data_IF_578792566796
#
_entry.id   IF_578792566796
#
_cell.length_a   1.000
_cell.length_b   1.000
_cell.length_c   1.000
_cell.angle_alpha   90.00
_cell.angle_beta   90.00
_cell.angle_gamma   90.00
#
_symmetry.space_group_name_H-M   'P 1'
#
loop_
_entity.id
_entity.type
_entity.pdbx_description
1 polymer ?
#
# COMPACT_ATOMS: atom_id res chain seq x y z
N UNK A 1 -11.67 7.84 -11.33
CA UNK A 1 -11.03 8.61 -10.82
C UNK A 1 -9.79 8.17 -10.80
N UNK A 2 -8.47 8.42 -11.25
CA UNK A 2 -7.47 8.30 -11.46
C UNK A 2 -6.30 8.96 -10.32
N UNK A 3 -5.09 7.68 -10.21
CA UNK A 3 -4.67 7.83 -9.49
C UNK A 3 -3.18 8.79 -9.40
N UNK A 4 -2.65 9.69 -8.27
CA UNK A 4 -1.93 10.26 -8.85
C UNK A 4 -0.51 10.03 -8.90
N UNK A 5 -0.26 9.62 -9.95
CA UNK A 5 1.28 8.99 -10.60
C UNK A 5 2.54 9.62 -10.14
N UNK A 6 2.07 10.72 -9.93
CA UNK A 6 3.40 11.74 -9.88
C UNK A 6 4.08 12.12 -11.17
N UNK A 7 3.76 12.47 -12.22
CA UNK A 7 4.21 12.03 -13.66
C UNK A 7 3.15 13.66 -14.45
N UNK A 8 4.01 14.66 -14.70
CA UNK A 8 2.77 15.57 -15.50
C UNK A 8 2.71 15.12 -16.40
N UNK A 9 2.07 14.23 -16.99
CA UNK A 9 1.71 13.51 -18.26
C UNK A 9 0.15 14.38 -18.91
N UNK A 10 -0.13 14.10 -20.10
CA UNK A 10 -1.06 15.01 -20.19
C UNK A 10 -2.41 15.22 -19.69
N UNK A 11 -3.09 13.91 -19.26
CA UNK A 11 -4.12 14.09 -18.47
C UNK A 11 -3.81 14.80 -16.81
N UNK A 12 -2.71 15.16 -15.89
CA UNK A 12 -2.32 15.91 -15.64
C UNK A 12 -2.28 17.49 -15.79
N UNK A 13 -1.86 17.75 -17.13
CA UNK A 13 -2.15 19.02 -17.68
C UNK A 13 -3.37 19.23 -17.96
N UNK A 14 -4.17 18.58 -18.63
CA UNK A 14 -5.49 19.06 -18.82
C UNK A 14 -6.33 19.08 -17.80
N UNK A 15 -5.66 18.71 -16.43
CA UNK A 15 -6.80 18.31 -15.19
C UNK A 15 -6.13 19.45 -14.27
N UNK A 16 -4.78 19.86 -14.62
CA UNK A 16 -4.93 21.59 -14.42
C UNK A 16 -5.32 23.01 -15.20
N UNK A 17 -5.13 22.58 -16.37
CA UNK A 17 -6.02 23.68 -17.59
C UNK A 17 -7.36 23.71 -16.80
N UNK A 18 -8.29 22.84 -16.27
CA UNK A 18 -9.69 22.64 -16.16
C UNK A 18 -9.31 23.59 -14.97
N UNK A 19 -8.52 22.94 -13.87
CA UNK A 19 -8.48 23.70 -12.68
C UNK A 19 -8.59 24.81 -12.55
N UNK A 20 -7.31 25.74 -13.40
CA UNK A 20 -7.29 26.87 -13.94
C UNK A 20 -8.22 27.93 -14.14
N UNK A 21 -8.99 27.20 -15.40
CA UNK A 21 -10.42 27.82 -15.81
C UNK A 21 -11.50 27.78 -14.85
N UNK A 22 -12.02 26.82 -13.77
CA UNK A 22 -12.95 27.19 -12.33
C UNK A 22 -12.20 28.10 -11.94
N UNK A 23 -11.01 27.82 -11.62
CA UNK A 23 -10.48 28.75 -11.07
C UNK A 23 -9.70 30.52 -10.60
N UNK A 24 -10.08 31.14 -11.80
CA UNK A 24 -10.29 31.94 -12.89
C UNK A 24 -8.56 32.41 -12.79
N UNK A 25 -7.91 31.54 -13.10
CA UNK A 25 -6.43 31.48 -13.17
C UNK A 25 -6.31 31.28 -14.71
N UNK A 26 -5.18 32.10 -15.28
CA UNK A 26 -4.66 32.03 -16.64
C UNK A 26 -4.61 30.29 -16.93
N UNK A 27 -5.19 29.98 -18.14
CA UNK A 27 -4.97 28.54 -18.25
C UNK A 27 -3.43 27.83 -18.81
N UNK A 28 -2.45 27.68 -18.46
CA UNK A 28 -1.25 28.03 -18.82
C UNK A 28 -0.66 26.22 -18.76
N UNK A 29 -1.59 25.75 -18.14
CA UNK A 29 -0.85 24.28 -17.45
C UNK A 29 -0.18 23.95 -17.01
N UNK A 30 0.60 25.34 -16.09
CA UNK A 30 1.89 25.37 -15.52
C UNK A 30 1.45 25.43 -13.92
N UNK A 31 1.75 24.61 -13.00
CA UNK A 31 1.98 24.67 -11.65
C UNK A 31 2.40 25.56 -11.01
N UNK A 32 2.82 27.03 -11.38
CA UNK A 32 3.30 28.03 -10.62
C UNK A 32 2.55 28.16 -9.20
N UNK A 33 3.52 29.31 -8.63
CA UNK A 33 3.14 29.57 -7.26
C UNK A 33 1.68 30.03 -7.24
N UNK A 34 0.89 30.62 -7.76
CA UNK A 34 -0.34 30.98 -7.87
C UNK A 34 -1.37 29.98 -7.99
N UNK A 35 -0.67 29.35 -8.65
CA UNK A 35 -1.57 27.66 -8.84
C UNK A 35 -1.55 26.77 -7.30
N UNK A 36 -0.08 26.68 -7.18
CA UNK A 36 -0.30 25.97 -6.04
C UNK A 36 -1.22 26.49 -4.88
N UNK A 37 -0.68 27.78 -4.81
CA UNK A 37 -1.08 28.62 -3.63
C UNK A 37 -2.55 28.68 -3.34
N UNK A 38 -3.18 28.65 -4.64
CA UNK A 38 -4.87 28.39 -4.88
C UNK A 38 -5.08 26.89 -4.18
N UNK A 39 -4.87 25.81 -4.93
CA UNK A 39 -4.41 24.51 -4.69
C UNK A 39 -4.60 24.13 -3.65
N UNK A 40 -3.42 24.72 -2.38
CA UNK A 40 -3.68 24.77 -0.83
C UNK A 40 -5.00 25.20 -0.51
N UNK A 41 -4.95 26.24 -0.59
CA UNK A 41 -6.78 27.05 -0.11
C UNK A 41 -7.78 25.83 -0.10
N UNK A 42 -7.89 25.67 -1.42
CA UNK A 42 -9.18 24.29 -1.69
C UNK A 42 -8.75 23.17 -1.27
N UNK A 43 -7.78 22.55 -1.03
CA UNK A 43 -7.33 21.47 -0.25
C UNK A 43 -7.45 21.70 1.28
N UNK A 44 -7.40 23.20 2.16
CA UNK A 44 -7.51 23.30 3.07
C UNK A 44 -8.95 23.33 3.68
N UNK A 45 -10.12 23.80 2.20
CA UNK A 45 -11.69 24.27 2.65
C UNK A 45 -12.19 22.54 2.14
N UNK A 46 -11.83 21.74 1.67
CA UNK A 46 -12.89 20.61 1.46
C UNK A 46 -12.08 19.47 2.33
N UNK A 47 -11.38 19.77 3.23
CA UNK A 47 -10.44 18.69 4.03
C UNK A 47 -8.80 18.00 3.00
N UNK A 48 -8.10 18.09 3.78
CA UNK A 48 -6.64 18.08 3.56
C UNK A 48 -7.19 16.57 2.78
N UNK A 49 -6.12 16.36 1.62
CA UNK A 49 -6.30 14.30 0.76
C UNK A 49 -6.45 13.33 1.78
N UNK A 50 -5.31 13.59 2.79
CA UNK A 50 -5.05 13.07 4.25
C UNK A 50 -6.23 12.64 4.84
N UNK A 51 -7.29 13.39 5.41
CA UNK A 51 -8.22 12.92 5.73
C UNK A 51 -8.89 12.47 5.18
N UNK A 52 -9.35 12.46 3.92
CA UNK A 52 -10.27 11.75 2.83
C UNK A 52 -10.00 10.07 2.88
N UNK A 53 -8.00 10.36 2.79
CA UNK A 53 -7.87 8.85 2.40
C UNK A 53 -7.53 8.33 3.98
N UNK A 54 -7.58 8.68 5.18
CA UNK A 54 -7.69 8.29 6.09
C UNK A 54 -9.42 7.70 6.67
N UNK A 55 -9.88 8.57 6.06
CA UNK A 55 -11.57 8.64 6.10
C UNK A 55 -12.13 7.09 5.54
N UNK A 56 -11.18 7.26 4.08
CA UNK A 56 -11.92 6.06 2.74
C UNK A 56 -10.95 4.36 3.79
N UNK A 57 -10.20 4.95 4.32
CA UNK A 57 -9.65 3.66 5.23
C UNK A 57 -10.33 3.04 6.13
N UNK A 58 -10.86 3.83 6.79
CA UNK A 58 -11.57 3.57 8.26
C UNK A 58 -13.71 3.12 7.70
N UNK A 59 -13.28 3.61 6.62
CA UNK A 59 -15.16 3.23 6.14
C UNK A 59 -14.82 2.08 5.50
N UNK A 60 -13.76 1.41 4.82
CA UNK A 60 -13.13 0.21 3.99
C UNK A 60 -13.40 -1.01 4.75
N UNK A 61 -12.63 -0.69 6.16
CA UNK A 61 -12.56 -1.67 7.04
C UNK A 61 -13.38 -1.74 8.44
N UNK A 62 -14.52 -0.59 8.19
CA UNK A 62 -15.73 -0.23 9.16
C UNK A 62 -16.68 -1.57 9.60
N UNK A 63 -16.48 -2.64 8.29
CA UNK A 63 -17.75 -3.57 7.81
C UNK A 63 -16.81 -4.89 8.68
N UNK A 64 -16.94 -5.22 9.47
CA UNK A 64 -16.25 -6.67 10.29
C UNK A 64 -16.82 -7.81 8.99
N UNK A 65 -15.57 -8.53 8.89
CA UNK A 65 -15.68 -9.86 7.72
C UNK A 65 -15.01 -10.77 8.89
N UNK A 66 -16.20 -12.32 8.75
CA UNK A 66 -15.20 -12.97 9.18
C UNK A 66 -14.40 -14.17 8.48
N UNK A 67 -14.42 -13.59 7.27
CA UNK A 67 -13.37 -14.53 6.65
C UNK A 67 -12.91 -13.14 5.54
N UNK A 68 -11.53 -13.67 4.68
CA UNK A 68 -11.12 -12.70 3.72
C UNK A 68 -11.89 -12.59 2.08
N UNK A 69 -13.30 -13.25 2.29
CA UNK A 69 -13.89 -13.35 1.18
C UNK A 69 -14.46 -12.04 0.66
N UNK A 70 -14.04 -12.04 -0.30
CA UNK A 70 -14.29 -10.85 -1.16
C UNK A 70 -13.50 -9.63 -1.27
N UNK A 71 -12.79 -9.88 -0.27
CA UNK A 71 -10.74 -9.12 -0.60
C UNK A 71 -10.55 -9.19 -1.59
N UNK A 72 -10.06 -8.50 -2.66
CA UNK A 72 -8.95 -8.81 -3.36
C UNK A 72 -7.55 -8.52 -2.84
N UNK A 73 -6.49 -9.00 -2.72
CA UNK A 73 -5.34 -9.00 -2.45
C UNK A 73 -3.99 -9.02 -3.59
N UNK A 74 -3.19 -8.34 -3.59
CA UNK A 74 -2.45 -7.95 -4.37
C UNK A 74 -0.79 -8.59 -3.38
N UNK A 75 -0.06 -9.70 -4.61
CA UNK A 75 1.05 -10.14 -3.75
C UNK A 75 2.34 -10.22 -5.08
N UNK A 76 2.99 -9.42 -4.29
CA UNK A 76 4.20 -8.64 -5.25
C UNK A 76 5.78 -8.87 -4.64
N UNK A 77 6.38 -9.37 -5.88
CA UNK A 77 7.72 -9.77 -5.57
C UNK A 77 8.84 -8.96 -6.58
N UNK A 78 10.00 -8.57 -6.29
CA UNK A 78 11.08 -8.05 -6.99
C UNK A 78 12.05 -8.79 -7.56
N UNK A 79 11.51 -10.34 -7.76
CA UNK A 79 12.77 -11.04 -8.66
C UNK A 79 13.09 -12.13 -7.24
N UNK A 80 13.08 -13.72 -7.78
CA UNK A 80 13.77 -14.55 -7.02
C UNK A 80 13.02 -15.29 -5.74
N UNK A 81 11.90 -14.71 -5.38
CA UNK A 81 10.97 -15.31 -4.11
C UNK A 81 9.80 -16.12 -4.65
N UNK A 82 9.60 -16.71 -5.73
CA UNK A 82 8.38 -17.15 -6.08
C UNK A 82 7.61 -18.51 -5.16
N UNK A 83 8.73 -19.53 -4.23
CA UNK A 83 8.01 -19.81 -3.44
C UNK A 83 7.21 -18.90 -2.24
N UNK A 84 7.79 -17.75 -2.05
CA UNK A 84 6.82 -17.01 -0.95
C UNK A 84 5.96 -16.15 -1.23
N UNK A 85 5.61 -15.93 -3.03
CA UNK A 85 4.55 -15.57 -2.94
C UNK A 85 3.81 -16.85 -3.62
N UNK A 86 4.02 -17.78 -3.81
CA UNK A 86 3.03 -19.08 -3.84
C UNK A 86 2.38 -19.32 -2.89
N UNK A 87 3.21 -19.08 -1.67
CA UNK A 87 3.25 -19.95 -0.44
C UNK A 87 1.68 -18.67 0.45
N UNK A 88 2.35 -17.15 0.13
CA UNK A 88 1.59 -16.20 0.28
C UNK A 88 -0.22 -16.08 -0.69
N UNK A 89 0.28 -16.48 -1.82
CA UNK A 89 -0.97 -17.03 -2.40
C UNK A 89 -1.84 -17.78 -1.95
N UNK A 90 -1.48 -19.11 -1.50
CA UNK A 90 -2.08 -20.53 -1.13
C UNK A 90 -2.93 -19.81 -0.34
N UNK A 91 -2.00 -19.10 0.84
CA UNK A 91 -3.33 -19.47 2.58
C UNK A 91 -3.91 -18.36 2.21
N UNK A 92 -3.70 -17.32 1.66
CA UNK A 92 -4.66 -16.16 1.51
C UNK A 92 -5.83 -16.46 0.43
N UNK A 93 -5.97 -17.52 -0.07
CA UNK A 93 -6.99 -18.18 -1.21
C UNK A 93 -7.73 -19.13 -0.11
N UNK A 94 -6.87 -19.92 0.51
CA UNK A 94 -7.69 -20.66 1.16
C UNK A 94 -8.18 -20.13 2.25
N UNK A 95 -7.91 -18.94 2.61
CA UNK A 95 -8.50 -17.89 3.27
C UNK A 95 -10.03 -17.33 3.02
N UNK A 96 -10.01 -17.19 1.84
CA UNK A 96 -11.27 -17.07 0.69
C UNK A 96 -10.85 -15.71 0.09
N UNK A 97 -9.73 -15.26 0.04
CA UNK A 97 -9.17 -13.59 -0.87
C UNK A 97 -9.21 -14.07 -2.13
N UNK A 98 -9.46 -12.59 -3.06
CA UNK A 98 -8.92 -12.97 -4.40
C UNK A 98 -7.70 -12.66 -4.62
N UNK A 99 -6.85 -13.19 -4.87
CA UNK A 99 -5.35 -12.74 -4.98
C UNK A 99 -4.50 -13.01 -6.57
N UNK A 100 -4.68 -11.72 -6.77
CA UNK A 100 -3.11 -11.08 -8.11
C UNK A 100 -1.93 -11.68 -7.44
N UNK A 101 -1.23 -12.15 -8.06
CA UNK A 101 0.55 -12.35 -7.95
C UNK A 101 1.03 -11.52 -8.96
N UNK A 102 1.78 -10.84 -8.68
CA UNK A 102 2.89 -9.55 -9.67
C UNK A 102 4.26 -10.07 -9.87
N UNK A 103 5.47 -10.42 -10.36
CA UNK A 103 6.43 -10.73 -10.54
C UNK A 103 7.35 -9.30 -11.38
N UNK A 104 8.20 -8.40 -10.93
CA UNK A 104 8.52 -6.92 -11.67
C UNK A 104 9.77 -6.53 -10.85
N UNK A 105 10.59 -6.27 -11.27
CA UNK A 105 12.27 -5.48 -10.68
C UNK A 105 11.55 -3.74 -10.36
N UNK A 106 10.49 -3.29 -10.57
CA UNK A 106 9.87 -2.18 -10.18
C UNK A 106 8.91 -1.94 -9.78
N UNK A 107 8.79 -1.32 -8.51
CA UNK A 107 8.04 -1.21 -7.65
C UNK A 107 6.68 -0.25 -7.67
N UNK A 108 6.77 0.78 -8.82
CA UNK A 108 5.75 1.16 -9.64
C UNK A 108 4.89 0.74 -10.47
N UNK A 109 5.62 -0.64 -11.16
CA UNK A 109 4.53 -1.35 -11.77
C UNK A 109 3.99 -2.43 -10.84
N UNK A 110 4.18 -2.57 -9.91
CA UNK A 110 3.52 -3.68 -8.91
C UNK A 110 2.35 -2.58 -8.28
N UNK A 111 2.62 -1.35 -7.87
CA UNK A 111 1.57 -0.40 -7.21
C UNK A 111 0.38 -0.16 -8.33
N UNK A 112 0.35 -0.18 -9.75
CA UNK A 112 -0.07 0.14 -10.63
C UNK A 112 -0.67 -0.93 -10.98
N UNK A 113 -0.14 -2.05 -11.16
CA UNK A 113 -1.34 -3.41 -11.25
C UNK A 113 -2.08 -3.51 -9.97
N UNK A 114 -1.70 -3.48 -9.01
CA UNK A 114 -2.52 -3.63 -7.76
C UNK A 114 -3.65 -2.58 -7.78
N UNK A 115 -3.77 -1.23 -8.35
CA UNK A 115 -4.59 0.18 -8.54
C UNK A 115 -5.83 -0.81 -9.76
N UNK A 116 -5.53 -1.62 -10.46
CA UNK A 116 -5.50 -1.79 -11.80
C UNK A 116 -6.79 -2.91 -11.53
N UNK A 117 -6.28 -3.86 -10.41
CA UNK A 117 -6.67 -4.97 -9.95
C UNK A 117 -7.90 -4.24 -8.83
N UNK A 118 -8.38 -3.05 -8.59
CA UNK A 118 -8.87 -2.81 -7.43
C UNK A 118 -8.10 -3.13 -6.23
N UNK A 119 -7.23 -3.58 -5.73
CA UNK A 119 -6.53 -4.58 -4.51
C UNK A 119 -7.37 -3.96 -3.39
N UNK A 120 -7.77 -4.30 -1.96
CA UNK A 120 -8.11 -3.82 -1.01
C UNK A 120 -7.07 -3.76 -0.12
N UNK A 121 -5.67 -4.86 -0.48
CA UNK A 121 -4.45 -4.91 0.23
C UNK A 121 -3.50 -4.88 -0.65
N UNK A 122 -2.09 -4.86 -0.70
CA UNK A 122 -1.00 -4.41 -1.40
C UNK A 122 -0.02 -5.26 -0.26
N UNK A 123 0.97 -6.36 -0.55
CA UNK A 123 1.87 -7.10 0.08
C UNK A 123 3.05 -7.23 -1.22
N UNK A 124 4.22 -6.43 -1.07
CA UNK A 124 5.35 -6.87 -1.17
C UNK A 124 6.17 -7.16 -0.70
N UNK A 125 7.37 -7.90 -1.19
CA UNK A 125 8.52 -8.94 -0.48
C UNK A 125 9.61 -8.59 -1.31
N UNK A 126 10.21 -8.30 -0.82
CA UNK A 126 12.13 -7.92 -1.51
C UNK A 126 13.03 -8.64 -0.80
N UNK A 127 14.26 -8.79 -1.06
CA UNK A 127 15.22 -9.06 0.09
C UNK A 127 16.44 -7.53 -0.48
N UNK A 128 16.67 -7.39 0.81
CA UNK A 128 17.42 -5.69 0.99
C UNK A 128 18.08 -6.13 2.27
N UNK A 129 19.54 -5.57 2.09
CA UNK A 129 20.40 -5.44 3.05
C UNK A 129 19.85 -4.75 4.45
N UNK A 130 20.32 -5.12 5.85
CA UNK A 130 19.50 -4.29 6.88
C UNK A 130 18.94 -5.04 7.22
N UNK A 131 18.48 -4.05 8.42
CA UNK A 131 17.80 -4.46 9.80
C UNK A 131 15.96 -4.69 8.80
N UNK A 132 15.53 -6.14 9.18
CA UNK A 132 14.45 -6.65 8.65
C UNK A 132 13.40 -5.69 9.04
N UNK A 133 12.43 -5.64 7.79
CA UNK A 133 11.38 -4.89 8.53
C UNK A 133 10.06 -5.03 7.66
N UNK A 134 8.80 -4.09 8.26
CA UNK A 134 7.78 -4.71 7.53
C UNK A 134 6.80 -2.89 7.20
N UNK A 135 7.64 -2.58 5.92
CA UNK A 135 7.17 -1.15 5.97
C UNK A 135 5.72 -0.74 5.51
N UNK A 136 5.58 0.71 5.75
CA UNK A 136 4.47 0.73 5.42
C UNK A 136 4.34 2.59 5.32
N UNK A 137 3.17 2.92 4.70
CA UNK A 137 3.23 4.37 4.04
C UNK A 137 3.29 5.26 5.40
N UNK A 138 4.48 6.06 5.31
CA UNK A 138 4.39 7.47 6.34
C UNK A 138 4.97 8.72 5.45
N UNK A 139 4.16 9.40 5.08
CA UNK A 139 4.32 10.98 4.45
C UNK A 139 4.23 11.92 5.51
N UNK A 140 4.15 13.38 4.87
CA UNK A 140 4.44 13.93 6.01
C UNK A 140 3.31 14.94 6.99
N UNK A 141 2.30 14.59 6.27
CA UNK A 141 0.89 14.81 6.93
C UNK A 141 -0.10 13.50 7.11
N UNK A 142 0.21 12.36 6.31
CA UNK A 142 -0.36 11.19 6.34
C UNK A 142 0.70 10.00 6.21
N UNK A 143 0.32 9.21 7.61
CA UNK A 143 0.45 7.84 7.56
C UNK A 143 -0.68 6.52 7.49
N UNK A 144 -0.65 5.80 7.16
CA UNK A 144 -1.64 5.07 6.73
C UNK A 144 -1.72 3.97 7.60
N UNK A 145 -2.87 4.18 8.73
CA UNK A 145 -3.40 4.00 10.25
C UNK A 145 -3.66 2.48 9.99
N UNK A 146 -4.40 1.54 8.49
CA UNK A 146 -4.39 0.53 8.67
C UNK A 146 -2.84 -0.52 7.82
N UNK A 147 -1.85 0.04 7.29
CA UNK A 147 -0.31 0.18 7.06
C UNK A 147 0.05 -0.04 8.41
N UNK A 148 0.32 1.18 9.41
CA UNK A 148 0.45 0.92 10.83
C UNK A 148 0.14 -0.36 11.50
N UNK A 149 -1.11 -0.44 11.57
CA UNK A 149 -1.45 -1.54 12.53
C UNK A 149 -1.04 -2.80 12.12
N UNK A 150 -1.42 -3.10 10.85
CA UNK A 150 -1.12 -4.52 10.20
C UNK A 150 0.52 -4.64 10.43
N UNK A 151 1.35 -3.79 10.34
CA UNK A 151 2.86 -3.60 10.00
C UNK A 151 3.44 -3.89 11.48
N UNK A 152 2.84 -3.38 12.63
CA UNK A 152 2.69 -3.70 13.83
C UNK A 152 2.70 -5.12 14.21
N UNK A 153 1.86 -5.60 13.79
CA UNK A 153 0.69 -6.88 14.31
C UNK A 153 1.90 -8.11 13.37
N UNK A 154 2.43 -7.72 12.39
CA UNK A 154 3.13 -8.69 11.65
C UNK A 154 4.56 -8.91 11.54
N UNK A 155 4.82 -7.62 12.31
CA UNK A 155 6.43 -7.46 12.94
C UNK A 155 6.46 -8.25 13.96
N UNK A 156 5.12 -7.70 14.76
CA UNK A 156 5.44 -8.53 16.45
C UNK A 156 5.50 -10.30 16.03
N UNK A 157 4.62 -10.76 15.49
CA UNK A 157 4.17 -12.53 15.30
C UNK A 157 5.59 -12.99 14.40
N UNK A 158 6.38 -11.86 13.48
CA UNK A 158 7.54 -12.36 12.82
C UNK A 158 8.74 -12.74 13.71
N UNK A 159 9.00 -12.19 14.80
CA UNK A 159 9.89 -11.94 15.41
C UNK A 159 10.95 -12.86 15.79
N UNK A 160 9.54 -14.54 15.98
CA UNK A 160 11.16 -15.71 16.14
C UNK A 160 11.25 -15.77 14.46
N UNK A 161 10.28 -15.64 13.45
CA UNK A 161 11.17 -16.22 12.28
C UNK A 161 12.22 -15.40 12.38
N UNK A 162 12.24 -14.44 12.25
CA UNK A 162 12.95 -12.60 11.50
C UNK A 162 13.49 -12.18 12.69
N UNK A 163 14.09 -12.46 13.53
CA UNK A 163 14.75 -11.53 14.62
C UNK A 163 15.22 -10.09 14.33
N UNK A 164 14.53 -8.78 15.09
CA UNK A 164 14.87 -7.59 14.93
C UNK A 164 14.26 -7.17 13.89
N UNK A 165 13.25 -7.56 13.63
CA UNK A 165 12.61 -7.41 12.42
C UNK A 165 11.39 -6.51 12.76
N UNK A 166 11.21 -4.95 12.67
CA UNK A 166 10.11 -4.09 12.89
C UNK A 166 8.95 -3.52 11.81
N UNK A 167 7.98 -2.87 12.43
CA UNK A 167 7.14 -2.20 12.06
C UNK A 167 7.95 -0.63 11.43
N UNK A 168 8.02 -0.41 10.20
CA UNK A 168 8.23 1.10 10.03
C UNK A 168 7.68 2.03 8.83
N UNK A 169 7.39 2.94 9.24
CA UNK A 169 6.87 4.01 8.14
C UNK A 169 8.12 4.81 7.56
N UNK A 170 7.83 4.50 5.67
CA UNK A 170 8.35 4.70 4.65
C UNK A 170 7.88 5.37 3.72
N UNK A 171 7.97 5.77 2.71
CA UNK A 171 7.37 6.31 1.35
C UNK A 171 8.01 5.77 -0.11
N UNK A 172 8.70 4.34 0.12
CA UNK A 172 9.01 3.81 -0.96
C UNK A 172 7.62 3.82 -2.10
N UNK A 173 7.95 3.69 -3.22
CA UNK A 173 7.41 3.84 -4.83
C UNK A 173 6.25 2.47 -4.83
N UNK A 174 6.22 1.34 -3.60
CA UNK A 174 4.98 0.36 -3.76
C UNK A 174 4.26 1.13 -2.61
N UNK A 175 4.45 1.98 -2.03
CA UNK A 175 3.88 2.13 -0.37
C UNK A 175 3.26 3.49 -1.08
N UNK A 176 3.70 3.95 -1.67
CA UNK A 176 3.32 5.51 -1.97
C UNK A 176 2.24 6.04 -3.19
N UNK A 177 2.66 4.64 -4.31
CA UNK A 177 1.78 4.65 -5.54
C UNK A 177 0.50 3.66 -5.69
N UNK A 178 0.07 3.08 -4.40
CA UNK A 178 -0.95 2.39 -4.28
C UNK A 178 -2.08 2.91 -3.51
N UNK A 179 -3.18 2.67 -4.22
CA UNK A 179 -4.66 3.38 -3.79
C UNK A 179 -5.00 2.69 -2.35
N UNK A 180 -4.77 1.50 -1.63
CA UNK A 180 -5.27 0.87 -0.53
C UNK A 180 -3.75 0.76 0.14
N UNK A 181 -4.54 0.42 1.50
CA UNK A 181 -3.37 -0.02 2.32
C UNK A 181 -1.78 -0.98 1.77
N UNK A 182 -0.69 -0.67 1.73
CA UNK A 182 0.27 -1.93 1.48
C UNK A 182 1.58 -1.77 2.23
N UNK A 183 1.63 -2.99 2.27
CA UNK A 183 2.80 -3.38 3.50
C UNK A 183 4.41 -3.95 2.21
N UNK A 184 5.24 -3.34 2.48
CA UNK A 184 6.38 -4.22 1.88
C UNK A 184 7.06 -4.76 2.59
N UNK A 185 7.21 -6.17 2.71
CA UNK A 185 8.13 -7.16 3.85
C UNK A 185 9.70 -6.93 3.17
N UNK A 186 10.54 -6.34 3.84
CA UNK A 186 12.18 -6.53 3.77
C UNK A 186 12.80 -7.38 4.33
N UNK A 187 13.43 -8.22 3.65
CA UNK A 187 13.79 -9.36 4.78
C UNK A 187 15.46 -9.49 4.13
N UNK A 188 16.39 -9.65 5.12
CA UNK A 188 17.81 -9.70 4.96
C UNK A 188 18.66 -10.65 4.12
N UNK A 189 18.30 -11.61 4.63
CA UNK A 189 18.81 -13.43 4.28
C UNK A 189 17.54 -14.30 3.12
N UNK A 190 17.55 -14.45 1.94
CA UNK A 190 17.03 -15.35 0.91
C UNK A 190 16.77 -16.72 1.61
N UNK A 191 18.20 -17.33 1.94
CA UNK A 191 18.04 -18.60 2.41
C UNK A 191 17.10 -18.76 3.94
N UNK A 192 17.18 -17.53 4.71
CA UNK A 192 16.03 -17.79 5.75
C UNK A 192 14.75 -17.66 4.88
N UNK A 193 14.28 -16.84 4.55
CA UNK A 193 13.23 -16.37 3.59
C UNK A 193 12.59 -17.90 3.60
N UNK A 194 13.29 -18.34 2.36
CA UNK A 194 12.89 -20.20 1.27
C UNK A 194 12.57 -21.00 2.66
N UNK A 195 13.27 -20.88 4.04
CA UNK A 195 13.50 -21.53 4.65
C UNK A 195 11.68 -21.65 5.60
N UNK A 196 11.41 -20.42 5.91
CA UNK A 196 10.30 -19.93 6.60
C UNK A 196 9.27 -19.58 6.10
N UNK A 197 8.77 -19.59 4.53
CA UNK A 197 8.17 -19.08 3.58
C UNK A 197 7.00 -19.40 4.22
N UNK A 198 6.63 -20.72 4.38
CA UNK A 198 5.18 -21.66 4.86
C UNK A 198 4.77 -20.90 6.05
N UNK A 199 5.59 -20.70 7.08
CA UNK A 199 4.84 -20.41 8.37
C UNK A 199 4.92 -18.95 8.39
N UNK A 200 5.90 -17.82 7.72
CA UNK A 200 5.68 -16.83 8.15
C UNK A 200 4.24 -16.35 6.58
N UNK A 201 3.79 -17.05 5.88
CA UNK A 201 2.41 -16.85 4.62
C UNK A 201 1.54 -17.25 5.74
N UNK A 202 1.86 -17.69 6.35
CA UNK A 202 0.17 -18.34 7.67
C UNK A 202 0.46 -17.17 8.65
N UNK A 203 1.12 -16.80 8.82
CA UNK A 203 1.48 -15.24 10.19
C UNK A 203 0.55 -13.97 9.51
N UNK A 204 1.16 -13.88 8.11
CA UNK A 204 0.75 -12.38 7.47
C UNK A 204 -0.65 -12.79 7.21
N UNK A 205 -1.32 -14.08 6.84
CA UNK A 205 -2.82 -14.12 6.50
C UNK A 205 -2.96 -14.33 7.64
N UNK A 206 -2.88 -14.64 8.79
CA UNK A 206 -3.82 -14.41 10.15
C UNK A 206 -3.73 -13.01 10.79
N UNK A 207 -2.70 -12.38 10.47
CA UNK A 207 -2.59 -11.14 10.93
C UNK A 207 -3.97 -10.11 9.89
N UNK A 208 -3.88 -9.85 8.43
CA UNK A 208 -4.73 -9.74 7.76
C UNK A 208 -6.25 -10.13 8.13
N UNK A 209 -6.00 -11.21 8.32
CA UNK A 209 -7.84 -11.82 8.70
C UNK A 209 -8.17 -11.44 9.70
N UNK A 210 -7.33 -11.39 11.11
CA UNK A 210 -7.93 -10.98 12.19
C UNK A 210 -7.85 -9.08 12.18
N UNK A 211 -7.25 -8.14 11.11
CA UNK A 211 -7.90 -6.95 10.77
C UNK A 211 -8.63 -6.60 10.36
N UNK A 212 -9.01 -7.77 9.09
CA UNK A 212 -10.44 -7.65 8.71
C UNK A 212 -11.78 -7.39 9.45
N UNK A 213 -11.36 -8.48 10.74
CA UNK A 213 -12.51 -8.82 11.64
C UNK A 213 -12.59 -8.20 12.72
N UNK A 214 -11.32 -7.26 13.24
CA UNK A 214 -11.47 -6.28 14.26
C UNK A 214 -11.61 -5.15 13.62
N UNK A 215 -11.16 -4.56 12.33
CA UNK A 215 -11.32 -3.36 11.57
C UNK A 215 -9.78 -2.82 12.27
N UNK A 216 -10.01 -1.03 12.51
CA UNK A 216 -9.40 0.12 12.65
C UNK A 216 -9.26 0.31 13.90
N UNK A 217 -8.33 0.13 14.91
CA UNK A 217 -8.22 0.91 16.17
C UNK A 217 -8.45 2.72 16.56
#
# INVERSE_FOLDING_TARGET
MGHIDGIHGDHTSASLVDFQINAGLVPDGVCGPITIGLLQRVGKRFGQPDDMTRLQERQKFSMPSPRLTGYKILVAEGGGLDAVVASLRRNLTDAGAEVLTAHHPDWSSHASQANSFGADFCLGVEIRDGSPAICHFLGDHFESPAGQQLGNTIASNLQELFPGITSTGMRLPLLRETQMPALLCRLSDVNSVVRAHQQMAKIITEAIRSFVQTGLD
#
